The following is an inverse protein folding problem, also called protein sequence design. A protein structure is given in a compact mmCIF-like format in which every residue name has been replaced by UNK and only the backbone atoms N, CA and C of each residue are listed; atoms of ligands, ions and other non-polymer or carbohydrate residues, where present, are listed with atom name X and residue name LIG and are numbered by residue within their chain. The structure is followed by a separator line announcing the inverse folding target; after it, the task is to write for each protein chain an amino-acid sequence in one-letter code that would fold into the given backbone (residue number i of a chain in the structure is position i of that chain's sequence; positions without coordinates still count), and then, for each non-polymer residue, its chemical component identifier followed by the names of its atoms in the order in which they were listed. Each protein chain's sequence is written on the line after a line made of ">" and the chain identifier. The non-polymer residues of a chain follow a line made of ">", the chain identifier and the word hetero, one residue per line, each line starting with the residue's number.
data_IF_879779843682
#
_entry.id   IF_879779843682
#
_cell.length_a   1.000
_cell.length_b   1.000
_cell.length_c   1.000
_cell.angle_alpha   90.00
_cell.angle_beta   90.00
_cell.angle_gamma   90.00
#
_symmetry.space_group_name_H-M   'P 1'
#
loop_
_entity.id
_entity.type
_entity.pdbx_description
1 polymer ?
#
# COMPACT_ATOMS: atom_id res chain seq x y z
N UNK A 1 2.22 48.29 -48.77
CA UNK A 1 1.15 47.18 -48.97
C UNK A 1 0.39 47.59 -47.64
N UNK A 2 -0.88 47.70 -47.56
CA UNK A 2 -1.92 47.52 -46.48
C UNK A 2 -1.97 46.58 -45.71
N UNK A 3 -1.84 46.38 -44.52
CA UNK A 3 -2.64 45.18 -43.16
C UNK A 3 -4.06 45.85 -43.19
N UNK A 4 -5.24 45.11 -43.27
CA UNK A 4 -5.98 45.31 -43.14
C UNK A 4 -6.80 44.23 -42.22
N UNK A 5 -6.94 44.44 -41.18
CA UNK A 5 -7.62 43.85 -39.96
C UNK A 5 -8.68 42.91 -40.01
N UNK A 6 -8.92 41.55 -40.30
CA UNK A 6 -10.25 40.83 -40.48
C UNK A 6 -11.50 41.15 -39.33
N UNK A 7 -12.59 41.40 -40.03
CA UNK A 7 -13.57 41.80 -39.47
C UNK A 7 -14.52 40.62 -38.46
N UNK A 8 -15.16 40.74 -37.47
CA UNK A 8 -15.64 39.96 -36.94
C UNK A 8 -16.72 39.07 -37.55
N UNK A 9 -17.44 39.40 -38.44
CA UNK A 9 -18.30 38.65 -39.73
C UNK A 9 -17.84 37.61 -40.29
N UNK A 10 -16.47 37.54 -40.71
CA UNK A 10 -15.86 36.81 -41.46
C UNK A 10 -15.51 35.50 -41.23
N UNK A 11 -15.31 35.55 -39.84
CA UNK A 11 -14.80 34.32 -38.50
C UNK A 11 -16.29 33.67 -38.20
N UNK A 12 -17.37 33.83 -38.75
CA UNK A 12 -18.53 33.61 -38.14
C UNK A 12 -19.09 32.91 -39.85
N UNK A 13 -18.49 32.96 -40.72
CA UNK A 13 -19.16 32.29 -41.96
C UNK A 13 -18.43 30.53 -42.51
N UNK A 14 -17.12 30.02 -42.01
CA UNK A 14 -16.61 29.15 -42.06
C UNK A 14 -17.11 27.97 -40.88
N UNK A 15 -17.90 27.97 -40.58
CA UNK A 15 -18.56 26.85 -39.55
C UNK A 15 -19.64 26.11 -39.73
N UNK A 16 -19.78 25.79 -41.31
CA UNK A 16 -21.08 25.17 -41.97
C UNK A 16 -20.64 25.16 -43.06
N UNK A 17 -20.40 23.17 -42.69
CA UNK A 17 -20.54 22.19 -43.71
C UNK A 17 -19.03 21.13 -43.71
N UNK A 18 -19.48 19.70 -43.11
CA UNK A 18 -18.69 18.94 -42.98
C UNK A 18 -19.77 18.17 -41.54
N UNK A 19 -21.21 17.84 -42.37
CA UNK A 19 -21.83 16.63 -41.70
C UNK A 19 -20.95 15.41 -41.96
N UNK A 20 -20.12 14.85 -41.87
CA UNK A 20 -19.76 13.46 -42.38
C UNK A 20 -18.72 12.33 -41.25
N UNK A 21 -19.31 11.51 -40.36
CA UNK A 21 -19.04 10.79 -39.59
C UNK A 21 -17.78 10.40 -39.40
N UNK A 22 -17.78 10.91 -38.07
CA UNK A 22 -16.32 11.10 -37.14
C UNK A 22 -16.20 9.32 -36.42
N UNK A 23 -15.81 8.61 -37.27
CA UNK A 23 -14.81 7.56 -36.85
C UNK A 23 -13.70 8.28 -35.70
N UNK A 24 -14.36 8.03 -34.53
CA UNK A 24 -13.35 8.66 -33.43
C UNK A 24 -12.22 7.95 -33.51
N UNK A 25 -11.24 8.17 -33.27
CA UNK A 25 -9.89 7.45 -33.07
C UNK A 25 -9.76 6.20 -31.89
N UNK A 26 -9.22 4.98 -32.37
CA UNK A 26 -9.54 4.28 -31.51
C UNK A 26 -8.31 3.77 -31.09
N UNK A 27 -7.64 5.22 -30.14
CA UNK A 27 -6.10 5.55 -29.88
C UNK A 27 -6.10 6.15 -28.33
N UNK A 28 -6.99 4.82 -27.56
CA UNK A 28 -6.16 5.32 -25.95
C UNK A 28 -6.64 3.93 -25.55
N UNK A 29 -6.03 2.92 -25.80
CA UNK A 29 -5.80 1.56 -25.44
C UNK A 29 -4.43 0.88 -25.72
N UNK A 30 -3.65 1.70 -25.04
CA UNK A 30 -1.98 1.10 -25.02
C UNK A 30 -1.61 1.76 -23.88
N UNK A 31 -2.30 0.77 -22.93
CA UNK A 31 -1.19 1.15 -21.80
C UNK A 31 0.64 -0.22 -22.64
N UNK A 32 1.57 0.64 -22.95
CA UNK A 32 2.55 -0.21 -23.34
C UNK A 32 2.73 -1.45 -22.40
N UNK A 33 2.55 -2.69 -22.85
CA UNK A 33 2.92 -4.27 -21.94
C UNK A 33 4.28 -3.43 -22.01
N UNK A 34 4.65 -3.90 -20.98
CA UNK A 34 6.05 -3.74 -20.50
C UNK A 34 6.68 -5.08 -20.51
N UNK A 35 7.26 -5.30 -22.09
CA UNK A 35 7.50 -6.14 -22.76
C UNK A 35 8.89 -6.69 -21.88
N UNK A 36 8.80 -7.46 -19.92
CA UNK A 36 9.30 -8.15 -19.40
C UNK A 36 8.67 -8.93 -18.67
N UNK A 37 9.37 -9.95 -18.03
CA UNK A 37 8.74 -10.28 -17.02
C UNK A 37 8.34 -9.65 -15.55
N UNK A 38 7.28 -9.89 -14.98
CA UNK A 38 6.41 -9.49 -13.85
C UNK A 38 7.68 -9.43 -12.71
N UNK A 39 8.42 -8.13 -12.01
CA UNK A 39 8.89 -8.16 -11.05
C UNK A 39 8.37 -8.13 -9.53
N UNK A 40 9.38 -8.02 -8.44
CA UNK A 40 8.74 -7.88 -6.95
C UNK A 40 8.80 -6.42 -7.06
N UNK A 41 9.78 -5.60 -8.03
CA UNK A 41 9.76 -3.84 -7.97
C UNK A 41 9.01 -3.02 -8.54
N UNK A 42 8.13 -4.20 -9.63
CA UNK A 42 7.32 -3.35 -10.52
C UNK A 42 5.76 -2.59 -9.68
N UNK A 43 5.78 -1.91 -10.40
CA UNK A 43 4.43 -0.46 -9.91
C UNK A 43 3.49 -0.97 -10.55
N UNK A 44 2.74 -1.68 -9.61
CA UNK A 44 1.13 -1.79 -10.20
C UNK A 44 -0.32 -1.20 -9.68
N UNK A 45 -1.00 -1.38 -10.19
CA UNK A 45 -2.33 -0.62 -9.99
C UNK A 45 -2.62 -1.01 -8.03
N UNK A 46 -3.25 -0.16 -6.81
CA UNK A 46 -3.73 -0.17 -6.02
C UNK A 46 -5.16 -0.38 -6.09
N UNK A 47 -5.92 -1.58 -6.33
CA UNK A 47 -6.83 -1.59 -6.38
C UNK A 47 -7.73 -0.41 -7.55
N UNK A 48 -8.80 0.43 -6.65
CA UNK A 48 -9.49 1.35 -7.43
C UNK A 48 -8.92 2.76 -7.03
N UNK A 49 -8.40 2.67 -6.56
CA UNK A 49 -7.49 4.23 -6.01
C UNK A 49 -7.14 4.86 -6.64
N UNK A 50 -6.60 5.20 -8.29
CA UNK A 50 -5.98 5.84 -8.91
C UNK A 50 -4.78 6.06 -8.97
N UNK A 51 -3.91 5.12 -7.60
CA UNK A 51 -2.08 5.02 -7.61
C UNK A 51 -1.49 3.85 -7.78
N UNK A 52 -0.60 3.90 -8.16
CA UNK A 52 0.37 2.72 -7.88
C UNK A 52 0.98 2.54 -7.04
N UNK A 53 1.64 1.14 -6.53
CA UNK A 53 2.29 1.06 -5.51
C UNK A 53 2.94 0.22 -5.91
N UNK A 54 4.41 0.41 -5.58
CA UNK A 54 5.47 -1.31 -6.13
C UNK A 54 4.95 -2.27 -5.06
N UNK A 55 5.12 -3.47 -5.75
CA UNK A 55 4.75 -4.93 -5.30
C UNK A 55 5.08 -5.23 -4.15
N UNK A 56 6.76 -5.50 -4.22
CA UNK A 56 7.51 -5.17 -2.32
C UNK A 56 7.50 -3.78 -1.85
N UNK A 57 7.30 -3.86 -1.08
CA UNK A 57 7.50 -3.15 0.10
C UNK A 57 8.59 -3.68 1.50
N UNK A 58 9.04 -2.27 1.74
CA UNK A 58 9.84 -2.55 3.26
C UNK A 58 9.14 -1.56 4.29
N UNK A 59 8.55 -2.62 5.43
CA UNK A 59 7.87 -2.53 6.67
C UNK A 59 8.79 -2.54 7.92
N UNK A 60 8.54 -1.39 8.62
CA UNK A 60 9.09 -0.86 9.72
C UNK A 60 8.33 -1.23 11.11
N UNK A 61 7.90 -1.93 10.76
CA UNK A 61 6.84 -2.90 11.88
C UNK A 61 7.25 -3.90 12.66
N UNK A 62 8.58 -4.32 12.15
CA UNK A 62 8.41 -5.69 13.05
C UNK A 62 8.73 -6.11 14.58
N UNK A 63 7.72 -6.20 14.74
CA UNK A 63 7.45 -6.19 16.66
C UNK A 63 7.26 -5.01 17.22
N UNK A 64 5.93 -4.63 16.77
CA UNK A 64 6.20 -2.98 16.64
C UNK A 64 7.22 -1.86 16.54
N UNK A 65 7.82 -2.09 15.05
CA UNK A 65 8.96 -1.59 15.23
C UNK A 65 10.25 -1.72 15.93
N UNK A 66 10.41 -2.53 17.04
CA UNK A 66 11.26 -2.94 17.54
C UNK A 66 12.38 -3.35 16.92
N UNK A 67 12.70 -4.13 16.09
CA UNK A 67 13.82 -4.41 15.09
C UNK A 67 14.24 -3.71 14.48
N UNK A 68 13.21 -2.66 13.88
CA UNK A 68 13.71 -1.32 13.47
C UNK A 68 14.55 -0.48 13.88
N UNK A 69 14.05 0.08 15.02
CA UNK A 69 14.54 0.89 16.31
C UNK A 69 15.81 0.55 16.46
N UNK A 70 15.93 -0.87 16.78
CA UNK A 70 17.24 -1.09 17.48
C UNK A 70 18.52 -1.42 16.39
N UNK A 71 18.31 -0.69 15.27
CA UNK A 71 19.16 -0.62 13.75
C UNK A 71 19.62 0.96 14.36
N UNK A 72 19.53 1.64 14.81
CA UNK A 72 19.86 2.65 15.25
C UNK A 72 19.24 3.49 13.75
N UNK A 73 19.70 5.00 13.73
CA UNK A 73 19.20 5.83 12.59
C UNK A 73 20.32 5.59 10.95
N UNK A 74 21.55 5.35 11.72
CA UNK A 74 22.15 4.95 10.47
C UNK A 74 22.23 3.46 9.68
N UNK A 75 21.67 2.75 10.76
CA UNK A 75 21.45 1.34 10.50
C UNK A 75 20.29 1.07 9.08
N UNK A 76 19.09 1.63 9.94
CA UNK A 76 17.72 1.83 9.04
C UNK A 76 17.81 2.72 8.02
N UNK A 77 19.07 3.48 7.79
CA UNK A 77 19.09 4.31 6.69
C UNK A 77 19.55 3.78 5.23
N UNK A 78 21.07 2.62 5.61
CA UNK A 78 21.66 2.20 5.15
C UNK A 78 20.65 1.14 4.60
N UNK A 79 19.93 0.62 5.46
CA UNK A 79 18.75 -0.58 4.82
C UNK A 79 17.56 0.08 4.02
N UNK A 80 17.06 1.10 4.12
CA UNK A 80 16.02 1.30 3.60
C UNK A 80 16.97 2.02 1.63
N UNK A 81 18.23 2.37 1.98
CA UNK A 81 18.60 3.12 0.76
C UNK A 81 19.08 2.16 0.14
N UNK A 82 19.23 0.68 0.57
CA UNK A 82 19.71 -0.74 -0.23
C UNK A 82 18.62 -1.00 -1.01
N UNK A 83 17.37 -1.28 -0.09
CA UNK A 83 16.31 -1.48 -0.69
C UNK A 83 15.50 -0.08 -1.61
N UNK A 84 16.12 0.60 -1.48
CA UNK A 84 15.80 1.52 -2.56
C UNK A 84 16.56 1.39 -3.82
N UNK A 85 17.94 1.27 -4.03
CA UNK A 85 18.64 1.18 -4.38
C UNK A 85 18.38 -0.72 -5.71
N UNK A 86 18.18 -1.46 -4.61
CA UNK A 86 17.29 -2.89 -5.41
C UNK A 86 15.95 -2.66 -6.08
N UNK A 87 15.28 -0.95 -6.01
CA UNK A 87 14.23 -0.95 -6.48
C UNK A 87 13.02 -1.25 -5.93
N UNK A 88 12.85 -1.33 -4.57
CA UNK A 88 12.05 -1.23 -3.67
C UNK A 88 11.40 0.38 -3.31
N UNK A 89 10.41 0.80 -3.79
CA UNK A 89 9.82 1.96 -3.54
C UNK A 89 8.78 2.14 -2.62
N UNK A 90 8.38 1.12 -2.16
CA UNK A 90 7.31 0.84 -0.87
C UNK A 90 7.78 1.61 0.61
N UNK A 91 7.49 2.35 1.45
CA UNK A 91 8.07 2.35 2.77
C UNK A 91 6.43 2.02 3.40
N UNK A 92 6.36 1.13 4.25
CA UNK A 92 5.47 0.76 5.31
C UNK A 92 5.53 1.05 6.75
N UNK A 93 5.46 1.90 7.76
CA UNK A 93 5.32 2.66 8.44
C UNK A 93 4.32 3.30 9.66
N UNK A 94 4.26 3.40 10.90
CA UNK A 94 3.20 3.71 11.81
C UNK A 94 3.16 4.94 12.84
N UNK A 95 2.55 5.43 13.24
CA UNK A 95 2.94 6.28 14.75
C UNK A 95 3.06 5.68 15.46
N UNK A 96 2.73 4.50 16.07
CA UNK A 96 3.57 3.60 17.41
C UNK A 96 4.39 2.58 17.24
N UNK A 97 4.98 3.24 15.86
CA UNK A 97 6.16 2.44 15.79
C UNK A 97 7.41 3.37 16.12
N UNK A 98 7.17 4.50 16.35
CA UNK A 98 8.30 5.39 16.71
C UNK A 98 9.73 5.93 15.73
N UNK A 99 9.07 5.62 14.62
CA UNK A 99 10.26 5.33 13.49
C UNK A 99 10.06 6.74 12.54
N UNK A 100 9.04 6.94 12.64
CA UNK A 100 8.97 8.44 11.55
C UNK A 100 10.37 9.28 11.06
N UNK A 101 10.69 9.77 12.01
CA UNK A 101 11.75 10.93 12.24
C UNK A 101 13.03 10.41 11.70
N UNK A 102 13.00 8.77 12.02
CA UNK A 102 14.29 7.54 11.17
C UNK A 102 13.99 7.36 9.34
N UNK A 103 12.82 7.32 9.42
CA UNK A 103 12.65 7.37 7.90
C UNK A 103 12.53 8.39 7.15
N UNK A 104 12.15 9.63 7.77
CA UNK A 104 12.80 11.28 7.37
C UNK A 104 14.05 11.13 7.20
N UNK A 105 15.16 10.52 8.01
CA UNK A 105 16.76 10.41 7.78
C UNK A 105 17.17 9.61 6.54
N UNK A 106 16.62 8.52 7.00
CA UNK A 106 16.53 7.56 5.27
C UNK A 106 16.39 7.65 3.95
N UNK A 107 15.75 8.57 4.13
CA UNK A 107 15.07 8.95 2.40
C UNK A 107 15.30 10.37 2.05
N UNK A 108 16.15 11.30 3.12
CA UNK A 108 16.63 12.85 2.79
C UNK A 108 17.24 12.65 2.07
N UNK A 109 17.04 13.18 0.49
CA UNK A 109 17.65 13.53 -0.85
C UNK A 109 17.18 12.52 -1.96
N UNK A 110 15.92 11.64 -1.44
CA UNK A 110 15.36 10.65 -2.21
C UNK A 110 14.03 11.45 -3.42
N UNK A 111 14.11 11.07 -4.59
CA UNK A 111 13.01 12.00 -4.85
C UNK A 111 11.82 11.24 -4.85
N UNK A 112 10.99 12.14 -3.24
CA UNK A 112 9.66 12.02 -2.99
C UNK A 112 8.75 11.47 -4.02
N UNK A 113 8.92 11.66 -5.20
CA UNK A 113 7.34 11.57 -6.29
C UNK A 113 7.71 9.64 -6.82
N UNK A 114 9.06 9.22 -6.21
CA UNK A 114 9.42 7.93 -6.79
C UNK A 114 8.86 7.14 -5.14
N UNK A 115 8.53 7.35 -4.38
CA UNK A 115 8.39 6.41 -3.35
C UNK A 115 7.01 6.44 -2.92
N UNK A 116 6.58 5.52 -2.59
CA UNK A 116 5.58 5.40 -1.98
C UNK A 116 5.58 4.89 -0.71
N UNK A 117 4.39 6.18 0.29
CA UNK A 117 4.78 6.14 1.69
C UNK A 117 3.75 5.77 2.30
N UNK A 118 3.36 4.66 3.45
CA UNK A 118 2.35 4.21 3.81
C UNK A 118 2.42 4.34 5.30
N UNK A 119 1.78 5.12 6.29
CA UNK A 119 1.57 5.57 7.36
C UNK A 119 0.21 5.03 8.36
N UNK A 120 0.41 4.92 9.31
CA UNK A 120 -0.96 4.39 9.78
C UNK A 120 -1.36 5.41 11.46
N UNK A 121 -2.37 5.52 11.73
CA UNK A 121 -3.13 6.45 12.57
C UNK A 121 -3.50 5.38 14.20
N UNK A 122 -2.39 5.87 14.94
CA UNK A 122 -3.07 5.31 16.28
C UNK A 122 -4.08 5.38 16.36
N UNK A 123 -4.74 4.67 17.69
CA UNK A 123 -5.60 5.12 18.45
C UNK A 123 -7.24 5.90 17.90
N UNK A 124 -7.83 6.78 18.68
CA UNK A 124 -8.55 7.26 18.29
C UNK A 124 -9.16 8.70 18.70
N UNK A 125 -7.58 9.65 18.16
CA UNK A 125 -7.51 10.89 18.37
C UNK A 125 -8.33 12.37 17.94
N UNK A 126 -8.72 13.15 19.10
CA UNK A 126 -9.37 14.17 19.11
C UNK A 126 -9.28 15.29 17.81
N UNK A 127 -7.60 15.44 17.67
CA UNK A 127 -7.45 16.29 16.33
C UNK A 127 -6.63 15.57 15.21
N UNK A 128 -7.64 14.94 15.08
CA UNK A 128 -7.07 13.50 13.60
C UNK A 128 -6.25 14.91 12.38
N UNK A 129 -6.76 15.70 12.05
CA UNK A 129 -5.99 16.33 10.95
C UNK A 129 -4.84 17.08 11.77
N UNK A 130 -4.46 17.40 12.63
CA UNK A 130 -3.50 17.90 13.43
C UNK A 130 -2.15 17.22 13.53
N UNK A 131 -3.06 15.54 13.76
CA UNK A 131 -2.16 14.03 13.77
C UNK A 131 -1.21 13.55 12.47
N UNK A 132 -2.35 13.93 11.80
CA UNK A 132 -1.60 13.82 10.48
C UNK A 132 -0.47 14.88 9.79
N UNK A 133 -0.67 15.95 10.12
CA UNK A 133 0.10 17.38 9.90
C UNK A 133 1.82 16.96 10.54
N UNK A 134 1.77 16.42 11.74
CA UNK A 134 2.54 16.08 12.71
C UNK A 134 3.28 14.85 11.88
N UNK A 135 2.73 14.05 11.47
CA UNK A 135 3.36 12.75 10.65
C UNK A 135 4.01 13.24 9.56
N UNK A 136 3.66 14.19 8.92
CA UNK A 136 4.05 15.16 7.64
C UNK A 136 5.71 15.38 8.16
N UNK A 137 5.04 16.00 9.28
CA UNK A 137 6.70 16.94 9.61
C UNK A 137 7.93 15.86 10.32
N UNK A 138 7.19 15.13 10.88
CA UNK A 138 8.21 13.48 11.56
C UNK A 138 8.73 13.06 10.21
N UNK A 139 7.85 12.73 9.23
CA UNK A 139 8.51 12.09 8.21
C UNK A 139 9.21 13.37 6.61
N UNK A 140 8.67 14.45 7.27
CA UNK A 140 10.02 15.33 6.00
C UNK A 140 9.22 15.08 4.74
N UNK A 141 7.92 15.29 4.48
CA UNK A 141 7.35 15.14 3.43
C UNK A 141 5.78 16.00 2.92
N UNK A 142 5.50 16.05 2.27
CA UNK A 142 4.02 17.10 2.04
C UNK A 142 3.17 16.80 1.89
N UNK A 143 2.85 15.15 1.18
CA UNK A 143 1.97 14.09 1.34
C UNK A 143 2.39 12.85 2.10
N UNK A 144 1.38 12.05 1.74
CA UNK A 144 1.51 10.66 2.64
C UNK A 144 0.57 9.79 1.16
N UNK A 145 1.33 8.93 0.79
CA UNK A 145 0.27 8.04 -0.29
C UNK A 145 -0.59 7.40 0.34
N UNK A 146 -0.64 6.64 1.44
CA UNK A 146 -1.60 5.41 2.08
C UNK A 146 -1.73 5.84 3.26
N UNK A 147 -3.07 6.60 4.16
CA UNK A 147 -2.77 6.85 5.41
C UNK A 147 -4.20 5.83 6.29
N UNK A 148 -3.60 4.62 7.09
CA UNK A 148 -4.38 3.82 7.39
C UNK A 148 -5.23 4.32 8.91
N UNK A 149 -6.03 3.73 9.06
CA UNK A 149 -6.78 3.37 10.62
C UNK A 149 -5.62 2.59 11.19
N UNK A 150 -5.16 2.39 12.68
CA UNK A 150 -4.34 1.32 12.74
C UNK A 150 -4.84 0.66 13.62
N UNK A 151 -4.61 -0.76 13.42
CA UNK A 151 -4.82 -1.86 14.69
C UNK A 151 -5.85 -2.28 14.85
N UNK A 152 -7.31 -2.05 14.19
CA UNK A 152 -8.52 -2.07 14.59
C UNK A 152 -9.12 -3.38 14.86
N UNK A 153 -9.88 -3.80 15.65
CA UNK A 153 -10.33 -5.05 16.35
C UNK A 153 -11.58 -5.31 16.88
N UNK A 154 -12.29 -4.34 16.56
CA UNK A 154 -14.11 -4.21 16.88
C UNK A 154 -14.51 -4.31 15.67
N UNK A 155 -15.53 -5.23 15.83
CA UNK A 155 -16.70 -4.94 14.67
C UNK A 155 -17.23 -3.94 13.93
N UNK A 156 -17.32 -2.79 14.81
CA UNK A 156 -17.79 -1.76 14.90
C UNK A 156 -16.69 -0.50 14.78
N UNK A 157 -15.45 -0.72 14.28
CA UNK A 157 -14.65 0.05 14.22
C UNK A 157 -14.61 1.20 13.44
N UNK A 158 -15.73 1.33 12.41
CA UNK A 158 -16.26 2.49 11.54
C UNK A 158 -16.79 3.42 12.48
N UNK A 159 -17.95 3.01 13.25
CA UNK A 159 -18.45 4.21 13.96
C UNK A 159 -17.97 4.52 14.72
N UNK A 160 -16.87 3.80 15.42
CA UNK A 160 -15.72 4.24 16.84
C UNK A 160 -14.73 5.31 16.22
N UNK A 161 -14.79 4.96 14.58
CA UNK A 161 -13.78 6.25 13.86
C UNK A 161 -14.11 6.86 13.33
N UNK A 162 -15.38 7.40 13.16
CA UNK A 162 -15.97 8.03 12.44
C UNK A 162 -15.48 9.68 12.00
N UNK A 163 -15.13 10.18 12.94
CA UNK A 163 -14.34 11.46 13.18
C UNK A 163 -12.66 11.45 12.78
N UNK A 164 -12.08 10.32 13.13
CA UNK A 164 -10.90 10.21 12.11
C UNK A 164 -10.89 9.76 10.53
N UNK A 165 -12.30 9.04 9.97
CA UNK A 165 -12.62 8.88 8.79
C UNK A 165 -13.14 10.11 7.92
N UNK A 166 -13.73 10.33 8.46
CA UNK A 166 -13.79 12.13 7.98
C UNK A 166 -12.97 13.27 7.56
N UNK A 167 -12.00 13.18 8.67
CA UNK A 167 -10.58 13.79 8.49
C UNK A 167 -9.89 13.25 7.76
N UNK A 168 -9.75 12.08 7.28
CA UNK A 168 -8.65 11.52 6.20
C UNK A 168 -9.74 11.22 5.05
N UNK A 169 -10.98 11.56 4.94
CA UNK A 169 -11.54 12.14 3.47
C UNK A 169 -11.35 13.40 2.94
N UNK A 170 -11.54 14.65 4.18
CA UNK A 170 -10.92 15.44 3.99
C UNK A 170 -9.18 16.08 3.65
N UNK A 171 -8.66 15.01 3.94
CA UNK A 171 -7.06 15.18 3.50
C UNK A 171 -6.62 14.62 2.04
N UNK A 172 -7.75 13.64 1.60
CA UNK A 172 -7.59 12.77 0.62
C UNK A 172 -8.56 14.12 -0.14
N UNK A 173 -9.12 14.94 -0.07
CA UNK A 173 -9.67 16.03 -0.81
C UNK A 173 -8.70 17.09 -1.02
N UNK A 174 -7.87 17.35 0.16
CA UNK A 174 -6.98 18.23 -0.25
C UNK A 174 -5.53 17.65 -0.98
N UNK A 175 -5.44 16.73 -1.26
CA UNK A 175 -4.39 16.27 -1.17
C UNK A 175 -2.93 15.74 -0.69
N UNK A 176 -3.42 15.64 0.24
CA UNK A 176 -2.66 15.94 1.64
C UNK A 176 -2.28 14.10 1.81
N UNK A 177 -3.40 13.68 1.90
CA UNK A 177 -2.96 12.13 1.38
C UNK A 177 -3.50 11.63 -0.28
N UNK A 178 -2.76 10.84 -0.48
CA UNK A 178 -3.75 9.86 -1.79
C UNK A 178 -5.02 9.14 -1.71
N UNK A 179 -4.74 8.19 -0.52
CA UNK A 179 -5.58 6.91 -0.53
C UNK A 179 -5.94 6.45 1.18
N UNK A 180 -6.62 6.33 1.59
CA UNK A 180 -7.00 5.89 2.96
C UNK A 180 -7.50 4.38 3.26
N UNK A 181 -7.65 3.76 4.48
CA UNK A 181 -8.06 2.79 4.30
C UNK A 181 -7.99 2.11 5.76
N UNK A 182 -7.80 0.67 6.62
CA UNK A 182 -7.52 0.10 7.53
C UNK A 182 -6.27 -0.66 7.55
N UNK A 183 -5.82 -1.14 8.77
CA UNK A 183 -5.11 -2.42 9.08
C UNK A 183 -5.90 -3.17 10.60
N UNK A 184 -6.68 -3.93 9.88
CA UNK A 184 -7.09 -4.60 10.86
C UNK A 184 -6.61 -5.79 11.82
N UNK A 185 -6.45 -5.97 13.08
CA UNK A 185 -6.06 -7.08 13.80
C UNK A 185 -7.33 -7.99 14.43
N UNK A 186 -7.66 -8.49 13.75
CA UNK A 186 -8.84 -9.66 13.79
C UNK A 186 -9.74 -9.84 12.99
N UNK A 187 -10.06 -11.44 12.68
CA UNK A 187 -11.20 -11.67 11.67
C UNK A 187 -12.42 -10.80 11.33
N UNK A 188 -12.96 -10.18 12.88
CA UNK A 188 -14.21 -9.30 12.90
C UNK A 188 -14.02 -7.96 12.48
N UNK A 189 -12.78 -7.27 12.59
CA UNK A 189 -12.62 -6.13 12.14
C UNK A 189 -12.37 -6.10 10.33
N UNK A 190 -11.56 -7.37 10.15
CA UNK A 190 -11.42 -7.90 8.67
C UNK A 190 -12.88 -7.52 7.96
N UNK A 191 -13.75 -8.51 8.65
CA UNK A 191 -14.55 -8.56 8.14
C UNK A 191 -15.68 -7.26 7.91
N UNK A 192 -15.83 -6.50 8.87
CA UNK A 192 -16.27 -4.92 8.61
C UNK A 192 -15.46 -4.19 7.40
N UNK A 193 -14.72 -4.53 7.23
CA UNK A 193 -13.41 -3.83 6.60
C UNK A 193 -13.80 -4.00 4.97
N UNK A 194 -14.17 -5.28 4.64
CA UNK A 194 -14.98 -5.96 3.48
C UNK A 194 -16.39 -5.13 3.48
N UNK A 195 -17.26 -4.95 4.22
CA UNK A 195 -18.17 -4.42 3.85
C UNK A 195 -18.54 -2.66 3.63
N UNK A 196 -17.28 -1.90 4.37
CA UNK A 196 -17.24 -0.52 4.83
C UNK A 196 -16.69 0.04 2.98
N UNK A 197 -17.35 0.55 2.22
CA UNK A 197 -16.93 1.42 0.99
C UNK A 197 -16.07 2.33 1.63
N UNK A 198 -16.10 3.33 2.19
CA UNK A 198 -15.14 4.03 2.68
C UNK A 198 -13.42 3.09 2.87
N UNK A 199 -13.17 2.31 2.74
CA UNK A 199 -11.82 1.59 2.91
C UNK A 199 -11.47 1.13 1.44
N UNK A 200 -10.75 2.07 0.85
CA UNK A 200 -10.18 1.98 -0.44
C UNK A 200 -9.07 1.20 -0.11
N UNK A 201 -7.89 1.22 0.77
CA UNK A 201 -6.55 0.13 1.04
C UNK A 201 -6.58 -0.59 2.41
N UNK A 202 -6.76 -2.13 2.82
CA UNK A 202 -6.66 -2.63 3.14
C UNK A 202 -5.39 -3.33 3.44
N UNK A 203 -4.94 -3.47 4.61
CA UNK A 203 -3.45 -3.99 5.04
C UNK A 203 -4.19 -4.95 5.58
N UNK A 204 -3.80 -6.43 5.58
CA UNK A 204 -4.32 -7.81 5.86
C UNK A 204 -3.14 -8.62 6.36
N UNK A 205 -3.21 -9.05 7.42
CA UNK A 205 -2.57 -10.11 7.83
C UNK A 205 -2.74 -11.35 7.41
N UNK A 206 -1.79 -11.68 6.58
CA UNK A 206 -2.02 -13.65 5.45
C UNK A 206 -0.41 -13.69 5.66
N UNK A 207 -0.70 -15.00 5.46
CA UNK A 207 0.51 -15.59 4.60
C UNK A 207 -0.46 -17.31 4.77
N UNK A 208 0.21 -18.43 4.45
CA UNK A 208 -0.38 -19.62 3.71
C UNK A 208 0.08 -21.07 4.82
N UNK A 209 1.07 -20.50 6.20
CA UNK A 209 1.21 -21.28 7.16
C UNK A 209 0.67 -20.58 8.27
N UNK A 210 -0.48 -19.47 8.11
CA UNK A 210 -1.29 -19.21 9.06
C UNK A 210 -0.87 -18.33 10.49
N UNK A 211 0.63 -18.39 10.12
CA UNK A 211 1.48 -17.86 11.16
C UNK A 211 0.72 -15.85 12.04
N UNK A 212 1.11 -15.62 12.76
CA UNK A 212 0.40 -14.40 13.48
C UNK A 212 -0.79 -13.68 11.85
N UNK A 213 -1.86 -14.49 11.97
CA UNK A 213 -2.78 -13.94 10.50
C UNK A 213 -3.96 -13.46 11.92
N UNK A 214 -5.20 -12.63 11.35
CA UNK A 214 -6.36 -12.44 12.21
C UNK A 214 -7.03 -13.55 12.51
N UNK A 215 -7.15 -13.41 13.57
CA UNK A 215 -8.24 -14.72 14.46
C UNK A 215 -9.53 -14.76 14.90
N UNK A 216 -10.11 -15.35 15.21
CA UNK A 216 -11.20 -14.59 15.83
C UNK A 216 -11.76 -14.23 17.52
N UNK A 217 -10.51 -14.14 18.11
CA UNK A 217 -10.61 -13.68 19.19
C UNK A 217 -9.20 -12.87 19.53
N UNK A 218 -8.91 -11.59 18.69
CA UNK A 218 -7.92 -10.50 18.58
C UNK A 218 -7.15 -10.28 20.52
N UNK A 219 -7.67 -10.81 21.55
CA UNK A 219 -7.50 -11.12 22.55
C UNK A 219 -6.40 -11.56 22.87
N UNK A 220 -6.59 -12.78 22.10
CA UNK A 220 -5.48 -14.20 22.23
C UNK A 220 -3.76 -13.66 21.39
N UNK A 221 -4.18 -12.61 21.11
CA UNK A 221 -2.23 -12.18 20.70
C UNK A 221 -2.11 -12.62 19.84
N UNK A 222 -1.24 -12.57 18.57
CA UNK A 222 -1.12 -12.64 17.24
C UNK A 222 -0.53 -13.73 16.97
N UNK A 223 0.29 -14.50 18.19
CA UNK A 223 0.94 -15.82 17.91
C UNK A 223 0.15 -16.61 18.02
N UNK A 224 -0.83 -17.13 18.31
CA UNK A 224 -2.30 -18.14 18.51
C UNK A 224 -3.19 -18.41 16.94
N UNK A 225 -2.61 -18.06 15.89
CA UNK A 225 -3.25 -18.31 14.91
C UNK A 225 -3.23 -19.63 14.01
N UNK A 226 -4.09 -20.22 14.22
CA UNK A 226 -3.98 -22.01 13.45
C UNK A 226 -4.05 -21.83 11.91
N UNK A 227 -4.31 -22.52 11.12
CA UNK A 227 -4.79 -23.37 10.36
C UNK A 227 -6.27 -22.98 9.76
N UNK A 228 -7.07 -22.91 11.22
CA UNK A 228 -8.67 -22.77 11.02
C UNK A 228 -8.80 -21.24 10.40
N UNK A 229 -7.33 -20.40 10.90
CA UNK A 229 -7.77 -18.86 10.85
C UNK A 229 -7.60 -18.37 9.32
N UNK A 230 -7.39 -19.44 8.50
CA UNK A 230 -6.73 -19.08 7.27
C UNK A 230 -7.88 -18.82 6.10
N UNK A 231 -8.62 -19.82 6.07
CA UNK A 231 -9.95 -19.47 5.32
C UNK A 231 -10.58 -18.62 5.57
N UNK A 232 -11.24 -18.35 7.16
CA UNK A 232 -11.69 -16.79 7.17
C UNK A 232 -10.76 -15.63 6.52
N UNK A 233 -9.93 -15.65 7.00
CA UNK A 233 -9.03 -14.39 6.47
C UNK A 233 -8.90 -14.13 5.21
N UNK A 234 -8.77 -15.56 4.28
CA UNK A 234 -9.34 -15.61 2.80
C UNK A 234 -10.38 -15.24 2.10
N UNK A 235 -11.38 -15.27 2.74
CA UNK A 235 -12.87 -14.77 2.56
C UNK A 235 -12.83 -13.60 2.47
N UNK A 236 -12.48 -12.71 3.89
CA UNK A 236 -13.26 -11.54 3.69
C UNK A 236 -11.06 -11.11 2.47
N UNK A 237 -10.35 -11.51 2.32
CA UNK A 237 -9.29 -10.89 1.22
C UNK A 237 -9.68 -10.85 -0.23
N UNK A 238 -10.80 -11.93 -0.37
CA UNK A 238 -11.54 -12.47 -1.83
C UNK A 238 -12.85 -11.02 -1.97
N UNK A 239 -13.30 -10.77 -0.90
CA UNK A 239 -14.30 -9.63 -1.06
C UNK A 239 -13.57 -8.45 -1.22
N UNK A 240 -12.43 -8.10 -0.24
CA UNK A 240 -12.15 -6.94 -0.40
C UNK A 240 -11.43 -6.65 -2.30
N UNK A 241 -11.11 -8.02 -2.36
CA UNK A 241 -10.46 -7.76 -3.89
C UNK A 241 -11.44 -7.58 -5.19
N UNK A 242 -12.99 -8.50 -4.78
CA UNK A 242 -14.07 -8.33 -5.98
C UNK A 242 -14.33 -6.71 -5.68
N UNK A 243 -14.37 -6.20 -4.60
CA UNK A 243 -15.02 -4.73 -4.53
C UNK A 243 -13.67 -3.68 -5.26
N UNK A 244 -12.61 -4.55 -5.70
CA UNK A 244 -11.57 -3.66 -6.36
C UNK A 244 -10.41 -2.57 -5.11
N UNK A 245 -10.81 -2.85 -3.98
CA UNK A 245 -9.79 -2.29 -2.84
C UNK A 245 -8.57 -2.48 -2.98
N UNK A 246 -7.52 -1.47 -2.68
CA UNK A 246 -5.95 -2.00 -2.37
C UNK A 246 -5.95 -2.94 -1.98
N UNK A 247 -5.37 -4.02 -1.91
CA UNK A 247 -4.73 -4.74 -0.61
C UNK A 247 -3.55 -5.06 -1.02
N UNK A 248 -3.13 -5.10 0.54
CA UNK A 248 -1.48 -5.33 0.87
C UNK A 248 -1.71 -6.22 1.87
N UNK A 249 -0.75 -7.54 1.37
CA UNK A 249 -0.48 -8.61 2.35
C UNK A 249 0.82 -7.81 3.46
N UNK A 250 0.58 -7.93 4.98
CA UNK A 250 1.38 -8.47 5.88
C UNK A 250 1.59 -9.39 6.57
N UNK A 251 2.67 -9.73 7.63
CA UNK A 251 2.96 -10.38 8.52
C UNK A 251 3.03 -12.00 7.27
N UNK A 252 3.67 -11.72 6.19
CA UNK A 252 4.02 -12.53 5.03
C UNK A 252 5.00 -13.71 5.25
N UNK A 253 6.03 -13.65 6.77
CA UNK A 253 6.92 -13.74 6.95
C UNK A 253 6.69 -14.11 8.58
N UNK A 254 5.03 -13.71 9.27
CA UNK A 254 4.88 -14.65 10.50
C UNK A 254 5.13 -13.78 11.77
N UNK A 255 5.22 -12.39 10.95
CA UNK A 255 6.04 -11.82 12.40
C UNK A 255 7.63 -12.29 12.60
N UNK A 256 8.41 -12.27 11.85
CA UNK A 256 9.60 -13.74 12.10
C UNK A 256 9.74 -14.78 12.39
N UNK A 257 8.10 -15.44 12.76
CA UNK A 257 7.92 -17.33 12.74
C UNK A 257 8.49 -18.03 11.93
N UNK A 258 8.52 -17.84 10.41
CA UNK A 258 8.54 -18.29 9.92
C UNK A 258 10.34 -18.48 9.02
N UNK A 259 11.16 -19.00 10.04
CA UNK A 259 12.74 -18.93 10.35
C UNK A 259 13.33 -19.67 8.95
N UNK A 260 12.57 -21.02 8.72
CA UNK A 260 12.84 -22.35 7.63
C UNK A 260 12.76 -21.54 6.26
N UNK A 261 14.36 -21.61 5.12
CA UNK A 261 13.96 -21.09 4.28
C UNK A 261 12.82 -21.37 3.20
N UNK A 262 12.57 -22.78 3.37
CA UNK A 262 11.33 -23.47 2.60
C UNK A 262 10.28 -22.88 2.96
N UNK A 263 9.33 -22.83 4.12
CA UNK A 263 8.33 -21.90 4.80
C UNK A 263 8.58 -20.53 4.46
N UNK A 264 9.67 -19.27 4.49
CA UNK A 264 9.50 -18.06 3.76
C UNK A 264 9.63 -18.45 1.89
N UNK A 265 9.72 -19.09 1.30
CA UNK A 265 9.39 -19.70 0.24
C UNK A 265 8.50 -19.37 -0.12
N UNK A 266 7.74 -20.64 0.32
CA UNK A 266 5.78 -20.71 0.67
C UNK A 266 5.36 -19.74 1.05
N UNK A 267 5.63 -18.81 1.55
CA UNK A 267 4.83 -17.64 1.81
C UNK A 267 5.24 -16.71 0.77
N UNK A 268 6.00 -15.97 0.28
CA UNK A 268 6.38 -15.45 -0.41
C UNK A 268 5.69 -15.25 -1.71
N UNK A 269 5.90 -17.07 -2.44
CA UNK A 269 5.34 -17.20 -3.11
C UNK A 269 4.03 -17.26 -3.46
N UNK A 270 3.27 -17.51 -2.29
CA UNK A 270 1.42 -17.39 -1.79
C UNK A 270 1.52 -15.47 -2.07
N UNK A 271 2.31 -14.78 -1.36
CA UNK A 271 1.88 -13.56 -1.93
C UNK A 271 2.12 -12.88 -3.19
N UNK A 272 2.85 -13.78 -4.07
CA UNK A 272 3.03 -13.36 -5.64
C UNK A 272 2.00 -13.61 -6.43
N UNK A 273 1.35 -14.79 -5.90
CA UNK A 273 0.76 -15.83 -7.10
C UNK A 273 -0.74 -15.55 -6.43
N UNK A 274 -1.10 -15.45 -5.64
CA UNK A 274 -2.34 -15.77 -5.10
C UNK A 274 -3.52 -15.10 -6.21
N UNK A 275 -3.12 -14.04 -6.30
CA UNK A 275 -3.80 -12.96 -7.69
C UNK A 275 -4.91 -12.45 -7.00
N UNK A 276 -5.39 -12.38 -5.09
CA UNK A 276 -5.63 -11.30 -4.13
C UNK A 276 -5.11 -9.83 -4.06
N UNK A 277 -3.89 -10.41 -3.95
CA UNK A 277 -2.86 -9.10 -3.27
C UNK A 277 -2.41 -8.12 -4.52
N UNK A 278 -2.31 -6.39 -4.24
CA UNK A 278 -1.68 -6.35 -4.78
C UNK A 278 -0.41 -6.05 -4.33
N UNK A 279 0.17 -6.07 -3.41
CA UNK A 279 1.21 -5.82 -3.09
C UNK A 279 1.43 -6.55 -1.69
N UNK A 280 3.01 -6.53 -0.86
CA UNK A 280 3.32 -7.31 0.05
C UNK A 280 4.20 -6.16 1.25
N UNK A 281 4.43 -6.35 2.21
CA UNK A 281 4.87 -5.91 3.08
C UNK A 281 5.82 -6.66 3.75
N UNK A 282 7.28 -6.54 4.01
CA UNK A 282 7.92 -7.16 4.57
C UNK A 282 9.12 -6.74 5.30
N UNK A 283 9.14 -6.66 6.85
CA UNK A 283 10.16 -5.94 7.64
C UNK A 283 11.34 -6.93 7.29
N UNK A 284 12.73 -5.90 7.26
CA UNK A 284 13.94 -6.79 7.02
C UNK A 284 14.78 -6.19 8.45
N UNK A 285 16.03 -6.89 8.50
CA UNK A 285 17.03 -7.23 9.54
C UNK A 285 18.07 -6.48 8.95
N UNK A 286 18.39 -6.87 7.58
CA UNK A 286 19.60 -6.86 7.01
C UNK A 286 19.64 -6.59 5.62
N UNK A 287 20.24 -6.31 4.55
CA UNK A 287 20.44 -6.61 3.32
C UNK A 287 20.20 -8.02 2.72
N UNK A 288 20.63 -8.65 3.32
CA UNK A 288 20.74 -10.30 2.47
C UNK A 288 18.94 -11.09 2.83
N UNK A 289 18.34 -10.54 3.60
CA UNK A 289 16.84 -10.71 3.72
C UNK A 289 15.91 -9.69 2.62
N UNK A 290 16.56 -9.01 2.00
CA UNK A 290 16.16 -7.79 0.81
C UNK A 290 16.29 -8.30 -0.61
N UNK A 291 17.55 -8.80 -0.53
CA UNK A 291 17.80 -10.07 -1.59
C UNK A 291 17.52 -11.14 -1.41
N UNK A 292 16.79 -11.39 -0.49
CA UNK A 292 16.41 -13.59 -0.35
C UNK A 292 14.91 -12.31 -1.12
N UNK A 293 13.94 -12.20 -0.34
CA UNK A 293 12.60 -11.78 -0.75
C UNK A 293 12.72 -11.12 -2.33
N UNK A 294 13.58 -10.58 -2.58
CA UNK A 294 13.64 -10.29 -3.85
C UNK A 294 13.81 -11.29 -5.05
N UNK A 295 14.67 -11.80 -4.56
CA UNK A 295 15.05 -13.36 -5.39
C UNK A 295 13.87 -14.30 -5.33
N UNK A 296 13.06 -14.27 -4.02
CA UNK A 296 12.16 -15.79 -4.43
C UNK A 296 10.86 -15.07 -4.99
N UNK A 297 10.48 -13.62 -5.00
CA UNK A 297 8.93 -13.06 -5.56
C UNK A 297 9.28 -13.14 -6.88
N UNK A 298 10.45 -12.23 -7.34
CA UNK A 298 10.57 -12.54 -9.01
C UNK A 298 10.82 -14.19 -9.69
N UNK A 299 11.54 -14.98 -9.04
CA UNK A 299 11.12 -16.22 -9.89
C UNK A 299 9.52 -16.82 -9.39
N UNK A 300 8.72 -16.84 -8.38
CA UNK A 300 7.55 -16.91 -7.71
C UNK A 300 6.37 -15.97 -9.53
N UNK A 301 6.97 -15.27 -9.48
CA UNK A 301 6.27 -14.32 -10.39
C UNK A 301 6.94 -14.64 -12.12
N UNK A 302 7.86 -15.34 -12.27
CA UNK A 302 8.54 -15.60 -13.42
C UNK A 302 7.77 -16.52 -13.73
N UNK A 303 7.82 -17.85 -12.98
CA UNK A 303 6.84 -19.06 -13.01
C UNK A 303 5.35 -19.08 -13.19
N UNK A 304 4.63 -18.02 -12.91
CA UNK A 304 3.28 -18.14 -13.10
C UNK A 304 2.73 -17.86 -14.47
N UNK A 305 3.85 -17.23 -14.94
CA UNK A 305 3.47 -16.70 -16.19
C UNK A 305 4.36 -17.30 -17.86
N UNK A 306 5.16 -18.32 -17.25
CA UNK A 306 5.62 -19.37 -17.81
C UNK A 306 4.58 -20.63 -18.77
#
# INVERSE_FOLDING_TARGET
>A
MSDRPMNRRQFLGASAALAGGALLPKALRGAAKASGKPTATDWVPLGKTGIKICRLGLGTGSHGGKIQRDLGVDGLSRLIRYAYDKGIRYIDTAENYRIHKMVREAIKGLPREKLFIQSKMWGLPDKPLAVLDRYRKELGVDYIDSLLLHCRTSKNWDEESKKAMDALSEAKAKKIIRAHGVSCHGIQALTRASDVEWVQVALVRINPQAKCIDTKDPKHGYNKSTMEDFAPAMKQLRRLHERRCGTIAMKVIGNGMLTKPEDREKSIRFAANCGLLDAAVIGFKNTAEIDEALERMNRALAEKNA
#
